data_IF_040030462140
#
_entry.id   IF_040030462140
#
_cell.length_a   1.000
_cell.length_b   1.000
_cell.length_c   1.000
_cell.angle_alpha   90.00
_cell.angle_beta   90.00
_cell.angle_gamma   90.00
#
_symmetry.space_group_name_H-M   'P 1'
#
loop_
_entity.id
_entity.type
_entity.pdbx_description
1 polymer ?
#
# COMPACT_ATOMS: atom_id res chain seq x y z
N UNK A 1 14.05 -17.77 13.91
CA UNK A 1 12.46 -17.47 13.94
C UNK A 1 11.60 -16.66 14.37
N UNK A 2 10.83 -16.03 13.71
CA UNK A 2 9.79 -14.78 13.91
C UNK A 2 9.51 -14.50 15.33
N UNK A 3 10.27 -14.56 16.30
CA UNK A 3 9.81 -14.36 17.70
C UNK A 3 9.38 -13.22 17.62
N UNK A 4 10.01 -11.67 17.66
CA UNK A 4 9.87 -10.23 17.21
C UNK A 4 8.41 -10.39 16.88
N UNK A 5 7.76 -10.41 15.50
CA UNK A 5 6.93 -10.28 14.53
C UNK A 5 5.71 -11.19 15.94
N UNK A 6 6.10 -12.41 15.66
CA UNK A 6 4.92 -13.16 16.14
C UNK A 6 4.44 -12.93 17.75
N UNK A 7 5.34 -12.55 18.60
CA UNK A 7 4.89 -11.76 19.89
C UNK A 7 4.83 -10.21 19.94
N UNK A 8 4.73 -9.82 18.57
CA UNK A 8 3.85 -8.05 18.35
C UNK A 8 2.52 -9.01 18.18
N UNK A 9 2.01 -9.55 17.03
CA UNK A 9 0.93 -10.24 16.98
C UNK A 9 0.42 -11.06 17.85
N UNK A 10 0.86 -11.70 19.03
CA UNK A 10 0.53 -12.52 20.18
C UNK A 10 -0.13 -11.12 21.08
N UNK A 11 0.64 -10.31 21.74
CA UNK A 11 0.10 -8.91 22.35
C UNK A 11 -1.04 -8.40 21.77
N UNK A 12 -0.95 -8.03 20.78
CA UNK A 12 -2.23 -7.49 19.41
C UNK A 12 -3.43 -8.35 19.46
N UNK A 13 -3.22 -9.03 19.25
CA UNK A 13 -4.64 -10.25 19.57
C UNK A 13 -5.29 -10.41 21.04
N UNK A 14 -4.04 -10.74 22.11
CA UNK A 14 -4.79 -10.73 23.27
C UNK A 14 -5.44 -9.26 23.62
N UNK A 15 -4.97 -8.15 23.71
CA UNK A 15 -5.44 -7.04 23.74
C UNK A 15 -6.58 -6.77 22.71
N UNK A 16 -7.03 -6.92 21.50
CA UNK A 16 -8.30 -7.05 20.87
C UNK A 16 -9.25 -8.29 21.34
N UNK A 17 -8.73 -9.21 22.02
CA UNK A 17 -10.21 -9.93 23.07
C UNK A 17 -10.29 -9.56 24.30
N UNK A 18 -9.28 -8.92 24.58
CA UNK A 18 -9.51 -8.15 25.99
C UNK A 18 -10.94 -6.81 25.70
N UNK A 19 -10.14 -5.96 24.89
CA UNK A 19 -11.21 -5.06 24.79
C UNK A 19 -12.25 -5.45 24.42
N UNK A 20 -12.69 -6.60 24.01
CA UNK A 20 -13.96 -7.32 23.82
C UNK A 20 -14.88 -7.77 24.35
N UNK A 21 -14.33 -7.87 26.04
CA UNK A 21 -14.26 -8.74 27.14
C UNK A 21 -14.58 -10.23 26.86
N UNK A 22 -13.44 -10.34 25.74
CA UNK A 22 -13.46 -12.10 25.32
C UNK A 22 -12.06 -12.42 25.91
N UNK A 23 -11.16 -11.92 26.59
CA UNK A 23 -9.79 -12.30 27.49
C UNK A 23 -9.95 -13.93 27.51
N UNK A 24 -11.08 -14.83 28.33
CA UNK A 24 -11.13 -15.97 28.49
C UNK A 24 -11.14 -16.90 27.20
N UNK A 25 -11.11 -16.26 25.51
CA UNK A 25 -10.94 -17.16 24.81
C UNK A 25 -9.51 -17.12 24.23
N UNK A 26 -8.98 -16.20 24.50
CA UNK A 26 -7.37 -15.86 24.18
C UNK A 26 -6.71 -17.01 24.46
N UNK A 27 -6.25 -17.78 23.47
CA UNK A 27 -4.96 -18.98 23.74
C UNK A 27 -3.87 -18.40 22.99
N UNK A 28 -2.75 -18.39 23.56
CA UNK A 28 -1.26 -18.42 23.15
C UNK A 28 -1.09 -19.25 23.05
N UNK A 29 -0.48 -19.56 21.13
CA UNK A 29 -0.34 -20.65 19.94
C UNK A 29 1.63 -20.55 20.00
N UNK A 30 2.62 -21.29 21.06
CA UNK A 30 3.47 -21.37 20.85
C UNK A 30 3.89 -22.81 20.40
N UNK A 31 5.27 -22.78 19.90
CA UNK A 31 5.87 -23.93 18.93
C UNK A 31 6.31 -24.90 20.59
N UNK A 32 6.45 -26.29 20.01
CA UNK A 32 6.76 -27.06 21.61
C UNK A 32 8.16 -26.86 21.72
N UNK A 33 8.39 -27.49 22.94
CA UNK A 33 10.09 -26.90 23.08
C UNK A 33 10.79 -27.65 22.50
N UNK A 34 10.74 -28.51 21.77
CA UNK A 34 11.13 -28.98 20.34
C UNK A 34 10.53 -29.32 19.25
N UNK A 35 11.07 -27.73 18.15
CA UNK A 35 10.10 -27.90 16.88
C UNK A 35 11.08 -28.10 15.77
N UNK A 36 10.83 -28.46 14.53
CA UNK A 36 11.53 -28.76 13.70
C UNK A 36 11.40 -27.60 12.08
N UNK A 37 11.93 -27.24 11.60
CA UNK A 37 11.95 -26.38 10.87
C UNK A 37 12.93 -26.86 9.05
N UNK A 38 12.60 -26.94 8.26
CA UNK A 38 13.05 -26.87 7.48
C UNK A 38 14.22 -26.10 6.49
N UNK A 39 13.84 -24.65 7.25
CA UNK A 39 14.70 -23.67 6.90
C UNK A 39 14.66 -22.53 7.80
N UNK A 40 15.50 -21.56 7.95
CA UNK A 40 15.32 -20.54 8.66
C UNK A 40 15.75 -18.67 7.84
N UNK A 41 14.98 -18.10 7.81
CA UNK A 41 15.21 -16.63 6.96
C UNK A 41 15.48 -15.63 8.57
N UNK A 42 16.26 -15.09 8.31
CA UNK A 42 17.21 -14.50 9.06
C UNK A 42 16.52 -12.81 8.81
N UNK A 43 15.64 -11.38 9.06
CA UNK A 43 15.70 -10.59 8.68
C UNK A 43 16.10 -9.58 9.63
N UNK A 44 16.96 -8.76 9.53
CA UNK A 44 17.63 -7.32 10.60
C UNK A 44 16.11 -6.54 9.93
N UNK A 45 15.16 -5.81 11.09
CA UNK A 45 13.92 -5.16 10.31
C UNK A 45 15.16 -3.33 10.54
N UNK A 46 15.79 -2.87 11.72
CA UNK A 46 16.76 -2.11 11.10
C UNK A 46 17.51 -2.07 9.92
N UNK A 47 17.50 -2.80 9.07
CA UNK A 47 18.19 -2.62 7.68
C UNK A 47 17.06 -2.11 6.73
N UNK A 48 15.85 -2.13 7.00
CA UNK A 48 14.85 -2.59 6.23
C UNK A 48 14.32 -0.90 5.77
N UNK A 49 14.60 -0.52 4.75
CA UNK A 49 14.47 0.85 3.44
C UNK A 49 13.18 1.34 3.08
N UNK A 50 12.59 2.29 3.28
CA UNK A 50 11.25 2.37 2.59
C UNK A 50 10.95 1.96 1.24
N UNK A 51 10.40 1.19 0.29
CA UNK A 51 10.21 0.48 -0.90
C UNK A 51 9.10 0.52 -1.07
N UNK A 52 9.35 0.32 -2.47
CA UNK A 52 8.14 0.42 -3.32
C UNK A 52 8.43 -0.97 -4.54
N UNK A 53 6.85 -1.47 -4.70
CA UNK A 53 6.47 -2.41 -5.51
C UNK A 53 6.32 -2.20 -7.26
N UNK A 54 6.82 -1.49 -7.99
CA UNK A 54 6.67 -1.18 -9.26
C UNK A 54 5.82 -2.44 -10.09
N UNK A 55 5.12 -1.85 -10.91
CA UNK A 55 4.10 -2.73 -11.48
C UNK A 55 4.83 -3.80 -12.38
N UNK A 56 4.54 -5.03 -12.57
CA UNK A 56 3.13 -5.85 -11.71
C UNK A 56 3.01 -6.96 -11.21
N UNK A 57 4.55 -7.07 -10.24
CA UNK A 57 4.73 -7.99 -9.32
C UNK A 57 5.16 -7.44 -8.51
N UNK A 58 4.83 -8.19 -6.91
CA UNK A 58 5.42 -7.87 -5.90
C UNK A 58 6.93 -7.92 -5.31
N UNK A 59 7.18 -8.69 -6.53
CA UNK A 59 9.06 -8.67 -6.70
C UNK A 59 9.99 -8.04 -7.13
N UNK A 60 9.37 -7.07 -7.82
CA UNK A 60 9.63 -6.05 -8.70
C UNK A 60 9.94 -4.46 -7.84
N UNK A 61 10.66 -4.63 -6.76
CA UNK A 61 10.44 -4.40 -5.62
C UNK A 61 12.22 -3.43 -5.39
N UNK A 62 11.88 -2.35 -5.25
CA UNK A 62 13.03 -0.99 -5.14
C UNK A 62 12.67 -0.96 -4.18
N UNK A 63 14.15 -0.18 -3.24
CA UNK A 63 13.78 1.23 -2.17
C UNK A 63 13.90 2.10 -3.07
N UNK A 64 13.47 3.38 -2.52
CA UNK A 64 12.48 4.82 -2.74
C UNK A 64 14.06 5.08 -3.37
N UNK A 65 15.01 4.98 -2.65
CA UNK A 65 16.38 5.35 -3.39
C UNK A 65 16.86 5.42 -4.39
N UNK A 66 17.21 3.96 -4.47
CA UNK A 66 17.42 3.04 -5.65
C UNK A 66 16.69 3.95 -7.01
N UNK A 67 14.98 3.46 -6.69
CA UNK A 67 13.83 4.02 -7.81
C UNK A 67 14.57 5.43 -8.46
N UNK A 68 14.96 6.59 -7.07
CA UNK A 68 15.05 7.90 -7.63
C UNK A 68 16.20 8.06 -8.53
N UNK A 69 17.41 7.07 -7.70
CA UNK A 69 18.97 7.32 -8.28
C UNK A 69 18.76 6.52 -10.03
N UNK A 70 17.82 5.64 -10.17
CA UNK A 70 17.61 4.93 -11.56
C UNK A 70 16.59 4.93 -11.87
N UNK A 71 15.86 6.52 -12.06
CA UNK A 71 14.90 6.15 -12.34
C UNK A 71 13.87 5.69 -13.93
N UNK A 72 14.66 6.36 -14.77
CA UNK A 72 14.24 5.82 -16.08
C UNK A 72 14.60 4.52 -16.86
N UNK A 73 15.53 3.69 -15.92
CA UNK A 73 16.16 2.64 -16.21
C UNK A 73 15.11 1.77 -15.73
N UNK A 74 14.50 1.67 -14.49
CA UNK A 74 13.79 1.05 -13.72
C UNK A 74 12.07 0.88 -14.65
N UNK A 75 12.06 2.77 -14.84
CA UNK A 75 10.54 2.48 -15.70
C UNK A 75 10.73 1.74 -16.79
N UNK A 76 11.69 2.07 -17.56
CA UNK A 76 12.08 1.13 -18.78
C UNK A 76 11.71 -0.47 -18.90
N UNK A 77 12.33 -0.79 -17.63
CA UNK A 77 12.25 -1.98 -17.53
C UNK A 77 10.47 -2.70 -17.03
N UNK A 78 10.03 -2.10 -16.17
CA UNK A 78 8.68 -1.72 -15.92
C UNK A 78 7.62 -1.92 -17.44
N UNK A 79 8.09 -1.26 -18.15
CA UNK A 79 7.41 -0.99 -19.26
C UNK A 79 7.82 -2.33 -20.24
N UNK A 80 8.99 -2.49 -20.25
CA UNK A 80 9.35 -3.68 -21.25
C UNK A 80 8.49 -5.01 -20.27
N UNK A 81 8.04 -5.27 -19.35
CA UNK A 81 7.71 -6.33 -18.55
C UNK A 81 6.31 -5.90 -18.56
N UNK A 82 5.72 -5.70 -18.88
CA UNK A 82 4.37 -4.41 -19.30
C UNK A 82 3.90 -5.80 -20.16
N UNK A 83 4.87 -5.06 -21.56
CA UNK A 83 4.87 -5.58 -22.45
C UNK A 83 4.53 -7.28 -22.50
N UNK A 84 5.49 -7.89 -22.12
CA UNK A 84 5.62 -9.63 -21.75
C UNK A 84 4.58 -10.32 -21.02
N UNK A 85 4.08 -9.29 -19.99
CA UNK A 85 3.27 -9.53 -19.13
C UNK A 85 1.74 -9.88 -19.58
N UNK A 86 1.51 -8.88 -20.97
CA UNK A 86 0.37 -8.71 -21.59
C UNK A 86 0.44 -9.08 -23.01
N UNK A 87 1.31 -10.00 -23.73
CA UNK A 87 1.49 -10.22 -24.68
C UNK A 87 1.45 -9.20 -25.83
N UNK A 88 2.14 -8.24 -25.46
CA UNK A 88 2.10 -7.17 -26.12
C UNK A 88 0.85 -5.91 -25.77
N UNK A 89 -0.45 -6.85 -25.53
CA UNK A 89 -2.03 -5.82 -25.31
C UNK A 89 -2.10 -4.94 -24.59
N UNK A 90 -0.76 -4.20 -23.80
CA UNK A 90 -0.66 -3.56 -22.78
C UNK A 90 0.43 -2.74 -23.45
N UNK A 91 0.53 -1.27 -23.65
CA UNK A 91 1.49 -0.37 -23.57
C UNK A 91 1.58 0.38 -22.46
N UNK A 92 2.42 0.70 -21.59
CA UNK A 92 2.70 1.29 -20.70
C UNK A 92 3.90 3.00 -21.62
N UNK A 93 3.55 3.92 -20.40
CA UNK A 93 3.86 5.25 -20.88
C UNK A 93 4.35 5.58 -19.45
N UNK A 94 5.08 5.08 -18.72
CA UNK A 94 5.46 5.78 -17.29
C UNK A 94 6.77 6.80 -18.00
N UNK A 95 7.48 6.95 -18.66
CA UNK A 95 8.84 7.46 -18.89
C UNK A 95 8.35 9.07 -19.01
N UNK A 96 6.87 8.83 -19.95
CA UNK A 96 6.20 10.81 -19.81
C UNK A 96 5.74 11.18 -18.61
N UNK A 97 5.68 10.34 -17.53
CA UNK A 97 5.79 10.93 -16.19
C UNK A 97 6.59 11.36 -15.41
N UNK A 98 7.81 11.58 -15.94
CA UNK A 98 8.86 12.35 -14.97
C UNK A 98 8.56 13.65 -16.09
N UNK A 99 8.62 14.34 -14.73
CA UNK A 99 9.26 15.75 -15.03
C UNK A 99 10.03 16.24 -13.95
N UNK A 100 11.26 16.70 -14.70
CA UNK A 100 11.86 17.24 -13.77
C UNK A 100 13.01 16.43 -12.93
N UNK A 101 13.45 15.48 -13.51
CA UNK A 101 14.02 13.88 -12.95
C UNK A 101 13.16 13.37 -12.02
N UNK A 102 12.06 14.14 -11.61
CA UNK A 102 10.95 13.57 -10.94
C UNK A 102 9.63 12.29 -11.44
N UNK A 103 9.32 11.16 -11.42
CA UNK A 103 8.05 10.82 -11.38
C UNK A 103 6.77 11.47 -10.92
N UNK A 104 6.16 11.45 -11.98
CA UNK A 104 4.55 11.91 -11.05
C UNK A 104 3.44 10.89 -11.10
N UNK A 105 2.89 11.10 -9.99
CA UNK A 105 1.90 10.08 -9.24
C UNK A 105 0.26 10.54 -10.02
N UNK A 106 -0.12 10.21 -10.19
CA UNK A 106 -1.63 10.55 -10.56
C UNK A 106 -2.81 10.36 -9.69
N UNK A 107 -2.28 9.48 -8.72
CA UNK A 107 -3.35 8.99 -7.96
C UNK A 107 -2.54 8.19 -6.32
N UNK A 108 -3.24 8.53 -5.48
CA UNK A 108 -2.51 8.18 -4.63
C UNK A 108 -3.78 7.43 -3.76
N UNK A 109 -3.49 6.13 -2.75
CA UNK A 109 -4.87 5.25 -2.12
C UNK A 109 -4.25 4.98 -0.77
N UNK A 110 -4.45 5.24 0.18
CA UNK A 110 -4.77 4.21 1.28
C UNK A 110 -5.69 3.40 1.74
N UNK A 111 -5.58 1.90 1.36
CA UNK A 111 -7.38 1.19 1.47
C UNK A 111 -6.29 -0.10 2.28
N UNK A 112 -7.81 -0.91 2.46
CA UNK A 112 -7.44 -2.30 2.65
C UNK A 112 -7.05 -2.44 4.10
N UNK A 113 -6.89 -4.04 4.14
CA UNK A 113 -6.57 -4.67 5.75
C UNK A 113 -5.00 -4.03 5.93
N UNK A 114 -4.39 -4.39 4.80
CA UNK A 114 -2.87 -3.58 5.05
C UNK A 114 -2.82 -2.26 5.30
N UNK A 115 -3.46 -1.11 4.47
CA UNK A 115 -2.83 0.56 4.61
C UNK A 115 -4.24 1.24 5.69
N UNK A 116 -5.24 0.59 5.68
CA UNK A 116 -6.58 1.20 6.63
C UNK A 116 -6.55 0.80 7.79
N UNK A 117 -5.40 -0.09 8.49
CA UNK A 117 -5.34 0.21 9.78
C UNK A 117 -5.68 1.36 10.47
N UNK A 118 -5.42 1.41 11.98
CA UNK A 118 -5.62 2.54 12.43
C UNK A 118 -4.42 3.52 12.58
N UNK A 119 -3.10 3.02 13.02
CA UNK A 119 -2.17 3.42 12.84
C UNK A 119 -1.34 3.48 11.88
N UNK A 120 -1.36 2.90 10.60
CA UNK A 120 -1.45 3.32 8.88
C UNK A 120 -1.72 5.06 8.60
N UNK A 121 -3.37 4.77 8.74
CA UNK A 121 -3.84 6.51 8.97
C UNK A 121 -3.41 7.39 9.61
N UNK A 122 -3.17 7.10 11.01
CA UNK A 122 -2.40 7.96 12.12
C UNK A 122 -1.19 8.40 11.50
N UNK A 123 -0.27 7.93 11.21
CA UNK A 123 0.98 7.79 10.37
C UNK A 123 1.17 8.87 9.20
N UNK A 124 0.18 8.55 8.10
CA UNK A 124 -0.39 9.32 7.32
C UNK A 124 -0.94 10.65 7.42
N UNK A 125 -1.63 10.73 8.66
CA UNK A 125 -2.47 12.11 8.82
C UNK A 125 -0.89 12.63 9.42
N UNK A 126 -0.01 12.19 9.99
CA UNK A 126 0.90 12.91 10.59
C UNK A 126 1.89 13.47 9.83
N UNK A 127 2.66 12.92 8.40
CA UNK A 127 3.50 12.94 7.60
C UNK A 127 2.64 14.00 6.92
N UNK A 128 1.18 14.22 6.24
CA UNK A 128 0.69 14.91 5.61
C UNK A 128 -0.15 16.59 6.31
N UNK A 129 0.25 16.54 7.61
CA UNK A 129 -0.57 17.38 8.53
C UNK A 129 0.49 18.49 8.03
N UNK A 130 -0.69 20.19 7.95
CA UNK A 130 -0.26 21.16 6.75
C UNK A 130 0.27 21.04 6.12
N UNK A 131 0.18 19.89 5.13
CA UNK A 131 1.03 20.15 3.81
C UNK A 131 -0.78 19.85 2.71
N UNK A 132 -0.57 20.23 1.52
CA UNK A 132 -1.54 20.17 0.85
C UNK A 132 -1.65 19.14 -0.67
N UNK A 133 -2.22 18.14 -0.68
CA UNK A 133 -2.38 17.49 -2.15
C UNK A 133 -2.17 18.20 -3.34
N UNK A 134 -2.61 19.44 -3.46
CA UNK A 134 -2.69 20.67 -4.26
C UNK A 134 -3.97 20.91 -5.11
N UNK A 135 -3.96 22.34 -6.18
CA UNK A 135 -5.22 21.92 -6.86
C UNK A 135 -5.16 21.26 -8.14
N UNK A 136 -4.07 20.59 -8.33
CA UNK A 136 -4.07 19.74 -9.49
C UNK A 136 -5.00 18.39 -9.45
N UNK A 137 -5.21 17.79 -10.61
CA UNK A 137 -6.06 16.39 -11.18
C UNK A 137 -5.08 15.58 -9.97
N UNK A 138 -4.38 15.74 -9.69
CA UNK A 138 -3.63 14.46 -8.16
C UNK A 138 -5.17 14.46 -7.26
N UNK A 139 -5.33 12.76 -7.03
CA UNK A 139 -6.50 12.74 -5.78
C UNK A 139 -5.59 11.64 -4.91
N UNK A 140 -6.09 11.46 -3.65
CA UNK A 140 -5.68 10.76 -2.52
C UNK A 140 -6.80 10.67 -2.29
N UNK A 141 -7.42 8.72 -1.96
CA UNK A 141 -8.42 8.56 -1.48
C UNK A 141 -8.07 7.39 -0.26
N UNK A 142 -8.67 7.42 1.32
CA UNK A 142 -8.22 7.10 2.26
C UNK A 142 -9.66 5.70 2.71
N UNK A 143 -8.96 5.05 2.81
CA UNK A 143 -10.55 3.52 3.37
C UNK A 143 -9.92 3.22 4.31
N UNK A 144 -10.64 3.60 5.99
CA UNK A 144 -10.29 2.75 6.90
C UNK A 144 -10.46 1.31 6.56
N UNK A 145 -9.99 0.17 7.51
CA UNK A 145 -9.99 -1.30 7.10
C UNK A 145 -11.17 -1.46 7.62
N UNK A 146 -11.91 -0.96 8.63
CA UNK A 146 -13.09 -1.02 9.24
C UNK A 146 -14.16 0.06 9.81
N UNK A 147 -15.47 -0.15 9.79
CA UNK A 147 -16.16 1.15 10.75
C UNK A 147 -15.82 1.67 11.82
N UNK A 148 -15.30 0.51 12.88
CA UNK A 148 -14.49 0.79 14.41
C UNK A 148 -13.68 1.84 14.53
N UNK A 149 -12.67 1.09 13.30
CA UNK A 149 -11.47 2.17 13.52
C UNK A 149 -11.40 3.36 12.71
N UNK A 150 -12.72 3.71 11.37
CA UNK A 150 -13.15 4.80 11.17
C UNK A 150 -13.51 6.03 12.23
N UNK A 151 -14.29 5.35 13.08
CA UNK A 151 -15.16 6.03 14.37
C UNK A 151 -13.72 6.41 14.95
N UNK A 152 -12.71 5.68 15.29
CA UNK A 152 -11.32 6.09 16.36
C UNK A 152 -10.94 7.25 15.30
N UNK A 153 -10.57 7.29 14.12
CA UNK A 153 -9.39 8.42 13.60
C UNK A 153 -10.60 9.79 13.67
N UNK A 154 -12.12 9.43 13.50
CA UNK A 154 -13.23 10.34 13.60
C UNK A 154 -12.53 11.54 15.00
N UNK A 155 -12.65 10.39 15.94
CA UNK A 155 -12.61 11.55 17.88
C UNK A 155 -11.25 11.56 17.81
N UNK A 156 -10.10 10.75 16.83
CA UNK A 156 -8.61 11.77 17.44
C UNK A 156 -8.79 12.68 16.49
N UNK A 157 -8.74 12.82 15.71
CA UNK A 157 -8.89 14.28 15.00
C UNK A 157 -8.05 13.97 13.17
N UNK A 158 -7.76 12.33 12.98
CA UNK A 158 -6.99 12.17 11.93
C UNK A 158 -7.86 12.33 11.09
N UNK A 159 -8.60 11.70 10.78
CA UNK A 159 -9.88 12.46 9.57
C UNK A 159 -10.13 13.59 9.24
N UNK A 160 -9.88 14.63 10.14
CA UNK A 160 -9.91 16.26 9.73
C UNK A 160 -8.64 16.82 9.00
N UNK A 161 -7.46 15.98 10.09
CA UNK A 161 -6.17 16.35 9.65
C UNK A 161 -5.71 15.66 7.90
N UNK A 162 -6.58 14.91 7.60
CA UNK A 162 -6.32 14.64 6.13
C UNK A 162 -7.10 15.35 5.11
N UNK A 163 -8.88 15.32 5.67
CA UNK A 163 -9.71 16.34 4.80
C UNK A 163 -8.87 17.67 4.95
N UNK A 164 -8.16 18.32 5.83
CA UNK A 164 -8.09 19.91 5.12
C UNK A 164 -6.57 19.73 4.58
N UNK A 165 -5.95 18.43 4.25
CA UNK A 165 -4.83 18.11 2.79
C UNK A 165 -5.42 18.45 1.81
N UNK A 166 -7.07 17.73 1.67
CA UNK A 166 -7.68 17.80 -0.05
C UNK A 166 -7.79 16.20 -0.67
N UNK A 167 -7.30 15.95 0.68
CA UNK A 167 -7.45 13.90 0.89
C UNK A 167 -8.82 13.19 0.98
N UNK A 168 -9.55 12.59 -0.11
CA UNK A 168 -11.11 12.13 0.20
C UNK A 168 -11.17 10.85 1.15
N UNK A 169 -11.35 11.18 2.20
CA UNK A 169 -11.56 9.52 3.05
C UNK A 169 -13.16 8.98 2.97
N UNK A 170 -12.68 7.98 3.01
CA UNK A 170 -14.49 7.02 2.61
C UNK A 170 -14.65 6.14 3.19
N UNK A 171 -15.60 5.51 3.46
CA UNK A 171 -15.80 4.51 4.09
C UNK A 171 -15.39 3.21 3.75
N UNK A 172 -15.13 2.22 5.06
CA UNK A 172 -14.39 1.24 5.04
C UNK A 172 -14.98 0.29 3.42
N UNK A 173 -14.14 -0.16 2.53
CA UNK A 173 -14.58 -0.78 1.66
C UNK A 173 -13.20 -1.37 0.92
N UNK A 174 -12.99 -2.75 0.72
CA UNK A 174 -12.21 -3.58 0.17
C UNK A 174 -11.84 -3.41 -1.42
N UNK A 175 -12.75 -2.49 -2.09
CA UNK A 175 -12.95 -2.39 -3.41
C UNK A 175 -11.52 -2.08 -4.39
N UNK A 176 -11.37 -1.08 -3.49
CA UNK A 176 -9.73 -0.40 -4.13
C UNK A 176 -8.67 -1.42 -3.96
N UNK A 177 -8.37 -2.19 -3.53
CA UNK A 177 -7.54 -3.69 -3.45
C UNK A 177 -7.54 -4.55 -4.71
N UNK A 178 -9.16 -4.16 -5.07
CA UNK A 178 -9.28 -5.40 -6.76
C UNK A 178 -9.54 -4.85 -7.80
N UNK A 179 -9.52 -3.87 -8.07
CA UNK A 179 -10.05 -3.00 -8.97
C UNK A 179 -11.75 -2.80 -8.66
N UNK A 180 -12.29 -2.46 -7.87
CA UNK A 180 -13.90 -1.86 -7.64
C UNK A 180 -13.74 -1.31 -7.02
N UNK A 181 -13.81 0.40 -7.37
CA UNK A 181 -13.60 1.31 -7.08
C UNK A 181 -12.16 2.24 -6.79
N UNK A 182 -12.39 3.76 -7.18
CA UNK A 182 -10.95 4.08 -7.48
C UNK A 182 -9.71 3.60 -8.22
N UNK A 183 -10.65 3.08 -9.46
CA UNK A 183 -9.32 2.95 -10.47
C UNK A 183 -9.11 3.83 -11.37
N UNK A 184 -7.43 3.57 -11.42
CA UNK A 184 -6.67 4.80 -11.95
C UNK A 184 -7.44 4.90 -13.17
N UNK A 185 -7.40 6.53 -13.96
CA UNK A 185 -7.82 6.67 -15.23
C UNK A 185 -6.66 6.12 -16.21
N UNK A 186 -7.54 6.28 -17.53
CA UNK A 186 -6.50 5.84 -18.13
C UNK A 186 -5.11 6.17 -18.37
N UNK A 187 -3.87 5.86 -19.39
CA UNK A 187 -2.40 6.07 -18.42
C UNK A 187 -2.01 6.63 -16.97
N UNK A 188 -2.79 6.03 -16.11
CA UNK A 188 -2.57 6.74 -14.66
C UNK A 188 -1.23 6.29 -14.73
N UNK A 189 -0.88 6.61 -13.18
CA UNK A 189 -0.26 5.99 -12.69
C UNK A 189 -0.31 6.19 -11.06
N UNK A 190 -0.59 5.19 -10.26
CA UNK A 190 -1.08 5.21 -9.30
C UNK A 190 -0.13 4.37 -8.01
N UNK A 191 -0.35 5.20 -7.11
CA UNK A 191 0.56 4.63 -5.86
C UNK A 191 0.11 4.53 -5.00
N UNK A 192 0.02 3.02 -3.96
CA UNK A 192 -1.12 2.40 -2.97
C UNK A 192 -0.25 2.09 -2.14
N UNK A 193 -0.72 2.25 -0.88
CA UNK A 193 -0.59 1.36 0.41
C UNK A 193 -1.98 0.49 0.98
N UNK A 194 -1.57 -1.04 0.22
CA UNK A 194 -2.44 -1.66 -0.01
C UNK A 194 -2.08 -3.10 -0.07
N UNK A 195 -2.47 -4.24 -0.70
CA UNK A 195 -1.93 -5.64 -0.58
C UNK A 195 -1.02 -5.84 -1.88
N UNK A 196 -1.45 -5.94 -2.72
CA UNK A 196 -0.37 -6.44 -3.92
C UNK A 196 -1.40 -6.14 -5.45
N UNK A 197 0.66 -5.99 -6.06
CA UNK A 197 0.09 -5.60 -7.82
C UNK A 197 0.31 -6.20 -8.99
N UNK A 198 -0.46 -7.48 -8.60
CA UNK A 198 -0.82 -8.37 -9.78
C UNK A 198 -1.22 -8.15 -11.38
N UNK A 199 -0.32 -8.82 -12.46
CA UNK A 199 -1.55 -7.89 -13.73
C UNK A 199 -2.97 -8.16 -13.83
N UNK A 200 -3.92 -8.09 -14.08
CA UNK A 200 -5.41 -6.92 -14.34
C UNK A 200 -5.93 -7.37 -13.19
N UNK A 201 -5.15 -6.98 -11.76
CA UNK A 201 -6.02 -6.87 -10.82
C UNK A 201 -6.63 -5.63 -10.55
N UNK A 202 -6.02 -5.10 -10.46
CA UNK A 202 -6.06 -2.72 -10.63
C UNK A 202 -5.79 -2.04 -11.96
N UNK A 203 -6.24 -1.26 -12.29
CA UNK A 203 -5.40 -0.45 -13.57
C UNK A 203 -5.18 -0.99 -14.81
N UNK A 204 -4.39 -1.87 -14.66
CA UNK A 204 -4.15 -3.01 -15.77
C UNK A 204 -4.82 -3.88 -16.13
N UNK A 205 -6.09 -3.60 -16.22
CA UNK A 205 -7.40 -4.39 -16.93
C UNK A 205 -7.27 -3.82 -18.31
N UNK A 206 -7.10 -4.78 -19.19
CA UNK A 206 -7.01 -4.54 -20.45
C UNK A 206 -8.79 -4.80 -20.78
N UNK A 207 -9.35 -3.47 -20.95
CA UNK A 207 -10.98 -3.61 -21.80
C UNK A 207 -10.86 -2.78 -22.93
N UNK A 208 -12.05 -3.35 -23.86
CA UNK A 208 -12.20 -2.85 -25.42
C UNK A 208 -11.96 -1.44 -25.19
N UNK A 209 -11.33 -0.18 -25.34
CA UNK A 209 -11.29 1.19 -25.49
C UNK A 209 -10.63 1.37 -24.82
N UNK A 210 -9.95 0.72 -23.44
CA UNK A 210 -9.12 1.54 -22.29
C UNK A 210 -7.78 1.25 -22.65
N UNK A 211 -6.79 2.58 -21.91
CA UNK A 211 -5.63 2.28 -21.89
C UNK A 211 -5.15 1.96 -20.46
N UNK A 212 -4.47 1.35 -20.07
CA UNK A 212 -3.87 0.37 -19.52
C UNK A 212 -3.61 1.48 -18.52
N UNK A 213 -3.24 1.13 -17.13
CA UNK A 213 -2.62 2.15 -16.12
C UNK A 213 -1.65 1.26 -15.50
N UNK A 214 -0.65 1.88 -15.07
CA UNK A 214 0.00 1.74 -14.28
C UNK A 214 -0.17 1.78 -12.38
N UNK A 215 -0.05 0.31 -11.27
CA UNK A 215 -0.23 0.71 -10.10
C UNK A 215 0.76 -0.25 -9.18
N UNK A 216 1.60 0.63 -8.54
CA UNK A 216 2.46 0.53 -7.41
C UNK A 216 1.86 1.05 -5.73
N UNK A 217 2.57 -0.28 -5.62
CA UNK A 217 2.21 -0.45 -3.98
C UNK A 217 3.82 0.05 -2.82
N UNK A 218 3.20 1.09 -2.24
CA UNK A 218 4.18 1.19 -1.24
C UNK A 218 3.56 0.76 0.41
N UNK A 219 4.88 1.11 1.55
CA UNK A 219 4.70 0.49 2.89
C UNK A 219 4.55 2.10 3.30
N UNK A 220 4.02 2.92 3.79
CA UNK A 220 3.76 4.28 4.91
C UNK A 220 4.69 3.95 5.88
N UNK A 221 4.40 3.10 6.13
CA UNK A 221 5.20 2.16 7.61
C UNK A 221 6.10 1.91 7.97
N UNK A 222 7.36 1.85 7.96
CA UNK A 222 8.08 0.94 8.62
C UNK A 222 8.71 0.85 9.98
N UNK A 223 8.48 0.06 10.81
CA UNK A 223 9.13 -0.36 12.53
C UNK A 223 9.69 0.31 12.70
#
# INVERSE_FOLDING_TARGET
VSSAASDVYKRQVKEFYEIHGREGDYKELNPAAVAYYDGMIEINLDEIKPMIAMPFHPSNTYTIEELNANLMDILDDCEKRAEVSFDGAVKLDLKSKVRNGRLYVDQGIIAGCAGGGFENICDAADILKGASIGPDEFTLSVYPASTPIYMELVKNGAVATLMETGAIVKTAFCGPCFGAGDTPANNAFSIRHSTRNFPNREGSKVQKGQVASAVSYTHLTLP
#
